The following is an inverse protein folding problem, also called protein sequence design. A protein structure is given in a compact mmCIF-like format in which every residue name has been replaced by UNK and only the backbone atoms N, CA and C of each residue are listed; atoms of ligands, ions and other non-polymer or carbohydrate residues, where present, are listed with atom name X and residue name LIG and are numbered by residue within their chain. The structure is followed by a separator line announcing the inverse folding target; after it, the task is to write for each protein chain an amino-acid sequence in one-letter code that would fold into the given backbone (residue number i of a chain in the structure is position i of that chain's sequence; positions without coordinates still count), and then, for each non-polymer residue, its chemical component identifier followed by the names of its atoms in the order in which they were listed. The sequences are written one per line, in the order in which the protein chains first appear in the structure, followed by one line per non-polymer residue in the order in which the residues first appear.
data_IF_773601533379
#
_entry.id   IF_773601533379
#
_cell.length_a   1.000
_cell.length_b   1.000
_cell.length_c   1.000
_cell.angle_alpha   90.00
_cell.angle_beta   90.00
_cell.angle_gamma   90.00
#
_symmetry.space_group_name_H-M   'P 1'
#
loop_
_entity.id
_entity.type
_entity.pdbx_description
1 polymer ?
#
# COMPACT_ATOMS: atom_id res chain seq x y z
N UNK A 1 1.74 4.38 0.90
CA UNK A 1 0.64 4.80 2.47
C UNK A 1 -0.55 3.95 2.96
N UNK A 2 -1.31 3.30 1.86
CA UNK A 2 -2.14 2.18 2.13
C UNK A 2 -1.44 1.52 3.57
N UNK A 3 -0.60 0.95 3.15
CA UNK A 3 -0.03 0.16 4.07
C UNK A 3 0.88 0.48 5.52
N UNK A 4 1.19 1.85 4.85
CA UNK A 4 1.85 2.82 5.90
C UNK A 4 0.23 2.51 7.24
N UNK A 5 -0.81 3.31 6.87
CA UNK A 5 -1.91 3.40 7.70
C UNK A 5 -2.04 2.36 8.62
N UNK A 6 -2.09 1.06 7.82
CA UNK A 6 -2.50 -0.56 8.62
C UNK A 6 -1.43 -0.35 9.50
N UNK A 7 -0.09 -0.64 8.79
CA UNK A 7 0.83 -1.26 9.82
C UNK A 7 1.66 -0.57 10.93
N UNK A 8 1.65 0.74 10.55
CA UNK A 8 2.22 1.79 11.38
C UNK A 8 1.68 2.09 12.88
N UNK A 9 0.37 2.08 13.26
CA UNK A 9 -0.28 1.53 14.25
C UNK A 9 0.15 0.73 15.28
N UNK A 10 0.53 -0.50 14.27
CA UNK A 10 0.89 -1.98 14.99
C UNK A 10 2.66 -1.45 15.53
N UNK A 11 3.67 -1.15 14.56
CA UNK A 11 4.69 -0.32 15.41
C UNK A 11 5.03 0.56 16.02
N UNK A 12 3.61 1.39 16.18
CA UNK A 12 3.60 2.28 17.52
C UNK A 12 3.51 2.36 18.87
N UNK A 13 2.04 1.47 18.70
CA UNK A 13 1.36 1.44 19.65
C UNK A 13 1.57 -0.29 20.16
N UNK A 14 1.73 -1.13 19.82
CA UNK A 14 1.57 -2.58 19.85
C UNK A 14 3.57 -2.77 20.04
N UNK A 15 4.21 -2.50 19.47
CA UNK A 15 5.66 -3.39 19.06
C UNK A 15 6.59 -2.30 19.74
N UNK A 16 6.22 -0.84 19.85
CA UNK A 16 7.01 0.29 20.17
C UNK A 16 8.39 0.34 19.40
N UNK A 17 7.97 -0.01 18.26
CA UNK A 17 9.62 0.24 17.38
C UNK A 17 9.64 1.98 16.32
N UNK A 18 8.08 2.23 16.69
CA UNK A 18 8.14 3.91 16.13
C UNK A 18 7.88 4.68 16.86
N UNK A 19 8.56 5.23 18.36
CA UNK A 19 7.76 6.23 19.08
C UNK A 19 7.88 7.70 18.67
N UNK A 20 7.21 8.67 18.69
CA UNK A 20 6.39 9.92 18.20
C UNK A 20 6.62 10.64 19.61
N UNK A 21 7.59 11.41 20.03
CA UNK A 21 7.78 12.34 21.28
C UNK A 21 5.86 12.99 21.93
N UNK A 22 5.03 13.61 21.13
CA UNK A 22 4.26 14.41 21.16
C UNK A 22 2.88 13.08 21.16
N UNK A 23 3.11 11.57 20.47
CA UNK A 23 2.07 10.89 20.11
C UNK A 23 1.43 11.48 18.96
N UNK A 24 0.21 10.76 18.27
CA UNK A 24 -0.18 11.13 17.37
C UNK A 24 -2.03 10.65 17.12
N UNK A 25 -2.39 11.26 16.60
CA UNK A 25 -4.28 10.55 16.58
C UNK A 25 -4.40 9.52 16.21
N UNK A 26 -3.92 8.93 15.71
CA UNK A 26 -4.17 7.58 14.64
C UNK A 26 -3.94 6.75 15.46
N UNK A 27 -3.52 5.82 16.36
CA UNK A 27 -2.97 4.97 17.36
C UNK A 27 -1.46 5.35 17.38
N UNK A 28 -1.18 6.81 17.95
CA UNK A 28 0.25 7.48 18.05
C UNK A 28 0.90 7.38 17.10
N UNK A 29 0.18 7.69 15.95
CA UNK A 29 0.84 7.99 14.36
C UNK A 29 0.11 9.30 14.38
N UNK A 30 1.58 10.50 14.28
CA UNK A 30 0.58 11.53 13.58
C UNK A 30 0.32 12.08 12.52
N UNK A 31 -0.33 12.60 11.85
CA UNK A 31 -1.03 12.26 10.84
C UNK A 31 0.10 12.98 9.64
N UNK A 32 1.00 13.76 9.95
CA UNK A 32 1.97 14.17 9.16
C UNK A 32 3.17 12.65 8.69
N UNK A 33 2.80 11.72 9.47
CA UNK A 33 3.37 10.71 9.10
C UNK A 33 3.09 10.47 7.66
N UNK A 34 2.15 10.08 7.16
CA UNK A 34 1.20 9.56 6.27
C UNK A 34 1.37 10.52 5.45
N UNK A 35 1.38 12.08 5.36
CA UNK A 35 1.38 12.80 4.40
C UNK A 35 2.80 12.86 3.96
N UNK A 36 3.60 12.72 4.93
CA UNK A 36 5.02 12.57 4.32
C UNK A 36 5.63 11.45 3.18
N UNK A 37 5.05 10.12 3.71
CA UNK A 37 5.61 9.59 3.29
C UNK A 37 4.39 9.16 1.63
N UNK A 38 3.23 9.95 1.84
CA UNK A 38 2.58 10.48 0.42
C UNK A 38 3.55 11.36 -0.37
N UNK A 39 4.15 12.51 0.25
CA UNK A 39 4.93 13.54 -0.46
C UNK A 39 6.06 12.56 -1.17
N UNK A 40 6.64 11.88 -0.13
CA UNK A 40 8.14 11.20 -0.45
C UNK A 40 7.53 10.48 -1.79
N UNK A 41 6.51 9.38 -1.70
CA UNK A 41 6.46 8.81 -3.19
C UNK A 41 5.96 9.50 -4.57
N UNK A 42 4.78 10.55 -4.02
CA UNK A 42 4.92 11.46 -4.97
C UNK A 42 5.49 12.25 -5.74
N UNK A 43 6.70 13.06 -4.97
CA UNK A 43 8.06 13.65 -5.40
C UNK A 43 9.11 12.78 -6.27
N UNK A 44 8.95 11.21 -5.88
CA UNK A 44 9.86 10.47 -6.76
C UNK A 44 9.24 10.25 -7.84
N UNK A 45 7.73 9.87 -8.13
CA UNK A 45 7.46 9.84 -9.19
C UNK A 45 7.24 11.00 -10.15
N UNK A 46 7.03 12.16 -9.73
CA UNK A 46 7.16 13.74 -10.05
C UNK A 46 8.33 13.63 -10.97
N UNK A 47 9.46 13.34 -9.84
CA UNK A 47 11.16 13.71 -10.82
C UNK A 47 11.21 12.64 -11.91
N UNK A 48 10.55 11.36 -11.94
CA UNK A 48 10.92 10.07 -12.53
C UNK A 48 9.77 10.47 -13.88
N UNK A 49 8.86 11.20 -13.80
CA UNK A 49 7.54 11.44 -14.66
C UNK A 49 8.18 12.97 -15.51
N UNK A 50 8.87 13.64 -14.80
CA UNK A 50 9.68 14.68 -15.97
C UNK A 50 10.57 14.15 -16.53
N UNK A 51 11.99 13.36 -15.77
CA UNK A 51 12.84 12.47 -16.62
C UNK A 51 12.31 11.56 -17.83
N UNK A 52 11.43 11.17 -17.39
CA UNK A 52 10.76 10.58 -18.62
C UNK A 52 10.21 11.47 -19.85
N UNK A 53 9.59 12.51 -19.45
CA UNK A 53 9.13 13.20 -20.23
C UNK A 53 10.14 14.07 -21.20
N UNK A 54 11.31 14.31 -20.54
CA UNK A 54 12.42 14.84 -21.94
C UNK A 54 12.86 14.22 -22.71
N UNK A 55 12.73 12.82 -22.43
CA UNK A 55 13.26 11.65 -23.41
C UNK A 55 12.37 12.06 -25.02
N UNK A 56 13.36 12.24 -25.92
CA UNK A 56 12.55 12.27 -27.33
C UNK A 56 12.28 11.02 -28.06
N UNK A 57 12.45 9.58 -27.73
CA UNK A 57 12.69 8.29 -27.92
C UNK A 57 10.92 8.30 -27.26
N UNK A 58 9.71 7.96 -28.52
CA UNK A 58 9.08 7.15 -28.71
C UNK A 58 9.61 5.75 -28.86
N UNK A 59 10.38 5.19 -27.54
CA UNK A 59 10.65 3.66 -27.75
C UNK A 59 9.45 3.02 -27.64
N UNK A 60 8.97 1.88 -28.13
CA UNK A 60 8.01 1.73 -28.32
C UNK A 60 8.47 0.69 -26.92
N UNK A 61 7.07 0.80 -25.74
CA UNK A 61 7.50 0.22 -24.66
C UNK A 61 7.56 -1.19 -25.15
N UNK A 62 8.85 -1.70 -24.26
CA UNK A 62 8.87 -3.08 -24.40
C UNK A 62 7.53 -3.60 -24.50
N UNK A 63 7.09 -5.41 -24.71
CA UNK A 63 6.03 -5.43 -24.58
C UNK A 63 6.25 -6.19 -23.38
N UNK A 64 5.75 -5.48 -22.28
CA UNK A 64 6.17 -6.18 -20.97
C UNK A 64 5.31 -6.81 -20.10
N UNK A 65 5.46 -8.21 -20.94
CA UNK A 65 4.94 -9.49 -19.82
C UNK A 65 3.59 -9.52 -19.87
N UNK A 66 3.60 -11.13 -20.39
CA UNK A 66 2.44 -12.03 -20.21
C UNK A 66 1.34 -11.12 -18.79
N UNK A 67 0.51 -11.81 -19.04
CA UNK A 67 -0.57 -11.41 -17.78
C UNK A 67 -0.18 -11.76 -16.78
N UNK A 68 0.08 -12.83 -16.34
CA UNK A 68 0.58 -13.43 -15.29
C UNK A 68 1.74 -12.58 -14.67
N UNK A 69 2.94 -11.52 -15.73
CA UNK A 69 3.98 -10.58 -15.32
C UNK A 69 2.87 -9.29 -14.17
N UNK A 70 2.10 -8.91 -14.34
CA UNK A 70 1.68 -7.83 -13.93
C UNK A 70 0.56 -8.54 -12.90
N UNK A 71 -0.17 -9.66 -12.85
CA UNK A 71 -0.91 -9.96 -11.81
C UNK A 71 0.05 -10.15 -10.24
N UNK A 72 1.41 -10.46 -10.98
CA UNK A 72 2.75 -10.82 -9.55
C UNK A 72 2.43 -9.41 -8.86
N UNK A 73 2.20 -8.60 -8.93
CA UNK A 73 2.18 -6.98 -7.94
C UNK A 73 1.00 -6.57 -6.65
N UNK A 74 -0.15 -6.80 -7.80
CA UNK A 74 -1.37 -6.60 -7.05
C UNK A 74 -1.51 -7.86 -5.84
N UNK A 75 -0.87 -9.14 -6.26
CA UNK A 75 -1.05 -10.37 -5.79
C UNK A 75 -0.25 -10.28 -4.64
N UNK A 76 0.76 -9.99 -4.81
CA UNK A 76 1.98 -10.12 -3.59
C UNK A 76 1.67 -8.90 -2.23
N UNK A 77 0.85 -7.76 -2.83
CA UNK A 77 0.36 -6.51 -2.29
C UNK A 77 -0.57 -7.51 -1.41
N UNK A 78 -1.47 -8.32 -1.63
CA UNK A 78 -3.01 -8.71 -1.37
C UNK A 78 -2.37 -9.44 -0.42
N UNK A 79 -1.17 -10.48 -0.69
CA UNK A 79 -0.38 -11.63 0.63
C UNK A 79 -0.10 -10.62 1.89
N UNK A 80 0.28 -9.18 1.42
CA UNK A 80 1.04 -8.64 2.87
C UNK A 80 -0.19 -8.00 3.33
N UNK A 81 -1.33 -7.88 3.07
CA UNK A 81 -2.62 -7.22 3.53
C UNK A 81 -2.89 -8.46 4.63
N UNK A 82 -3.05 -10.03 4.19
CA UNK A 82 -3.34 -11.34 4.19
C UNK A 82 -3.29 -11.15 6.14
N UNK A 83 -1.70 -10.85 6.49
CA UNK A 83 -1.75 -10.71 8.00
C UNK A 83 -2.35 -9.87 8.52
N UNK A 84 -2.83 -9.05 8.64
CA UNK A 84 -3.13 -7.91 8.88
C UNK A 84 -4.71 -8.23 8.86
N UNK A 85 -5.21 -9.49 8.23
CA UNK A 85 -7.04 -9.74 7.94
C UNK A 85 -7.27 -10.77 9.21
N UNK A 86 -6.04 -11.23 9.02
CA UNK A 86 -6.05 -12.42 9.93
C UNK A 86 -5.36 -12.16 11.62
N UNK A 87 -4.78 -11.51 11.64
CA UNK A 87 -4.31 -10.78 13.25
C UNK A 87 -5.50 -10.81 14.31
N UNK A 88 -6.54 -10.04 14.08
CA UNK A 88 -7.62 -9.95 15.49
C UNK A 88 -7.96 -11.30 15.57
N UNK A 89 -8.17 -12.26 14.50
CA UNK A 89 -8.64 -13.92 15.10
C UNK A 89 -7.37 -14.72 16.02
N UNK A 90 -6.71 -14.14 15.97
CA UNK A 90 -4.80 -14.98 16.79
C UNK A 90 -4.65 -13.90 17.86
N UNK A 91 -5.04 -12.78 17.89
CA UNK A 91 -4.74 -11.98 19.29
C UNK A 91 -5.57 -12.08 19.89
N UNK A 92 -4.51 -11.89 21.42
CA UNK A 92 -5.85 -11.64 22.61
C UNK A 92 -5.22 -10.21 23.29
N UNK A 93 -4.87 -9.25 22.74
CA UNK A 93 -4.91 -8.01 23.02
C UNK A 93 -4.63 -7.05 21.75
N UNK A 94 -5.04 -5.79 22.64
CA UNK A 94 -5.40 -4.87 21.23
C UNK A 94 -6.32 -4.98 20.18
N UNK A 95 -7.17 -5.37 20.53
CA UNK A 95 -8.55 -5.69 19.63
C UNK A 95 -8.97 -4.71 19.04
N UNK A 96 -8.83 -3.69 19.70
CA UNK A 96 -9.88 -2.53 18.99
C UNK A 96 -8.63 -2.04 18.08
N UNK A 97 -7.64 -1.75 17.76
CA UNK A 97 -6.42 -1.91 17.08
C UNK A 97 -6.53 -2.49 15.86
N UNK A 98 -6.37 -3.70 16.42
CA UNK A 98 -6.53 -5.42 15.45
C UNK A 98 -7.99 -5.04 14.63
N UNK A 99 -8.96 -4.92 14.87
CA UNK A 99 -9.87 -5.10 14.40
C UNK A 99 -10.24 -3.71 13.45
N UNK A 100 -10.01 -2.56 13.91
CA UNK A 100 -9.91 -0.79 13.06
C UNK A 100 -9.05 -1.41 12.10
N UNK A 101 -7.67 -2.26 11.82
CA UNK A 101 -6.86 -2.35 11.09
C UNK A 101 -7.57 -3.43 10.28
N UNK A 102 -7.92 -4.10 10.42
CA UNK A 102 -8.97 -4.78 9.40
C UNK A 102 -9.40 -4.40 8.51
N UNK A 103 -10.39 -3.88 9.06
CA UNK A 103 -11.58 -2.72 7.88
C UNK A 103 -10.90 -1.90 7.45
N UNK A 104 -9.48 -1.01 7.94
CA UNK A 104 -9.04 -0.28 6.79
C UNK A 104 -7.91 -1.16 5.88
N UNK A 105 -8.00 -2.41 6.41
CA UNK A 105 -7.42 -3.19 5.28
C UNK A 105 -7.99 -3.93 4.34
N UNK A 106 -9.26 -3.88 4.66
CA UNK A 106 -10.11 -3.99 3.30
C UNK A 106 -10.69 -2.89 2.27
N UNK A 107 -11.21 -1.97 3.31
CA UNK A 107 -11.38 -0.87 2.88
C UNK A 107 -10.32 0.04 1.71
N UNK A 108 -8.58 -0.66 2.20
CA UNK A 108 -8.00 0.39 1.22
C UNK A 108 -6.74 -0.79 0.22
N UNK A 109 -6.31 -1.91 0.97
CA UNK A 109 -5.38 -2.66 -0.05
C UNK A 109 -5.91 -3.82 -0.50
N UNK A 110 -7.36 -4.46 0.44
CA UNK A 110 -7.71 -5.28 -0.36
C UNK A 110 -8.73 -4.77 -1.66
N UNK A 111 -9.62 -3.38 -1.67
CA UNK A 111 -9.99 -2.83 -2.62
C UNK A 111 -9.04 -2.38 -3.94
N UNK A 112 -8.06 -1.86 -3.59
CA UNK A 112 -7.10 -1.46 -4.51
C UNK A 112 -6.63 -2.84 -5.27
N UNK A 113 -6.06 -3.84 -4.68
CA UNK A 113 -5.53 -5.03 -5.38
C UNK A 113 -6.41 -5.70 -5.85
N UNK A 114 -7.85 -5.60 -5.87
CA UNK A 114 -8.88 -6.21 -6.78
C UNK A 114 -8.84 -5.26 -7.90
N UNK A 115 -9.25 -4.12 -8.20
CA UNK A 115 -9.20 -3.24 -9.14
C UNK A 115 -8.07 -3.32 -9.50
N UNK A 116 -6.82 -3.18 -9.18
CA UNK A 116 -5.66 -3.50 -9.76
C UNK A 116 -5.58 -4.82 -10.62
N UNK A 117 -6.24 -6.01 -10.45
CA UNK A 117 -6.26 -7.45 -10.83
C UNK A 117 -7.13 -7.42 -11.75
N UNK A 118 -8.54 -6.73 -12.00
CA UNK A 118 -9.51 -6.48 -12.45
C UNK A 118 -9.01 -5.64 -13.43
N UNK A 119 -8.35 -4.52 -13.77
CA UNK A 119 -7.33 -3.60 -14.91
C UNK A 119 -6.66 -4.94 -15.45
N UNK A 120 -6.04 -5.29 -14.91
CA UNK A 120 -5.02 -6.40 -15.58
C UNK A 120 -5.45 -7.43 -15.95
N UNK A 121 -6.67 -7.89 -15.92
CA UNK A 121 -7.32 -9.37 -16.57
C UNK A 121 -8.27 -8.32 -17.56
N UNK A 122 -8.44 -7.29 -17.82
CA UNK A 122 -9.25 -6.91 -18.78
C UNK A 122 -8.46 -6.18 -19.86
N UNK A 123 -7.69 -5.68 -19.41
CA UNK A 123 -6.34 -4.81 -20.67
C UNK A 123 -6.16 -6.29 -21.11
N UNK A 124 -5.56 -7.03 -20.97
CA UNK A 124 -5.13 -7.96 -21.85
C UNK A 124 -5.99 -8.76 -22.61
N UNK A 125 -7.38 -8.86 -22.59
CA UNK A 125 -8.84 -9.17 -23.19
C UNK A 125 -8.31 -8.61 -24.35
N UNK A 126 -8.03 -7.69 -24.58
CA UNK A 126 -8.15 -6.69 -26.01
C UNK A 126 -7.06 -6.99 -26.88
N UNK A 127 -6.20 -7.83 -26.77
CA UNK A 127 -4.88 -8.46 -27.59
C UNK A 127 -4.87 -9.48 -27.87
#
# INVERSE_FOLDING_TARGET
VMWDVVMDPIMSTIQGEWIWPSGGFYFEVPLTNFFGWYLTIFLIYLVFAIFISRQNEKTKSPNIGSRTYWLVIPLMYLGMALQYLLAPFFTTTFLDIFWSLFLVTIYTMVFVSIIAILRVIEEIKKD
#
